data_IF_882379287438
#
_entry.id   IF_882379287438
#
_cell.length_a   1.000
_cell.length_b   1.000
_cell.length_c   1.000
_cell.angle_alpha   90.00
_cell.angle_beta   90.00
_cell.angle_gamma   90.00
#
_symmetry.space_group_name_H-M   'P 1'
#
loop_
_entity.id
_entity.type
_entity.pdbx_description
1 polymer ?
#
# COMPACT_ATOMS: atom_id res chain seq x y z
N UNK A 1 90.96 -39.05 9.29
CA UNK A 1 90.14 -40.56 9.27
C UNK A 1 89.11 -39.72 10.42
N UNK A 2 87.60 -38.66 9.89
CA UNK A 2 86.43 -39.46 10.35
C UNK A 2 85.14 -38.67 9.37
N UNK A 3 84.46 -39.59 10.02
CA UNK A 3 83.62 -39.58 8.20
C UNK A 3 82.46 -38.28 9.04
N UNK A 4 81.82 -37.50 8.22
CA UNK A 4 80.74 -36.96 8.04
C UNK A 4 79.17 -37.44 8.85
N UNK A 5 78.39 -36.87 9.56
CA UNK A 5 76.85 -37.45 9.55
C UNK A 5 75.76 -36.21 8.70
N UNK A 6 75.45 -36.68 7.54
CA UNK A 6 74.45 -35.77 7.23
C UNK A 6 72.96 -35.34 8.50
N UNK A 7 72.56 -34.18 8.64
CA UNK A 7 71.44 -34.49 8.99
C UNK A 7 69.91 -34.86 8.54
N UNK A 8 69.12 -35.36 9.18
CA UNK A 8 67.86 -35.83 8.15
C UNK A 8 66.96 -34.96 7.43
N UNK A 9 66.34 -35.00 6.52
CA UNK A 9 65.26 -34.73 5.76
C UNK A 9 64.07 -34.51 6.67
N UNK A 10 63.28 -32.83 6.82
CA UNK A 10 62.62 -32.61 7.44
C UNK A 10 61.20 -32.86 6.70
N UNK A 11 60.54 -33.16 6.93
CA UNK A 11 59.01 -33.99 6.84
C UNK A 11 58.39 -32.93 6.43
N UNK A 12 57.98 -32.80 5.20
CA UNK A 12 56.19 -32.20 4.65
C UNK A 12 55.79 -32.08 5.55
N UNK A 13 55.33 -30.60 6.03
CA UNK A 13 53.36 -30.28 6.83
C UNK A 13 52.50 -30.45 6.44
N UNK A 14 51.77 -31.17 5.60
CA UNK A 14 50.51 -31.57 5.31
C UNK A 14 49.30 -30.51 5.97
N UNK A 15 48.81 -29.53 5.22
CA UNK A 15 48.00 -28.45 5.39
C UNK A 15 46.73 -29.43 5.61
N UNK A 16 46.07 -29.60 6.54
CA UNK A 16 44.83 -30.13 6.62
C UNK A 16 44.02 -28.98 6.39
N UNK A 17 42.67 -29.52 5.12
CA UNK A 17 41.62 -28.56 5.04
C UNK A 17 40.23 -28.63 5.33
N UNK A 18 40.53 -28.25 6.18
CA UNK A 18 38.87 -28.73 7.40
C UNK A 18 38.12 -27.96 8.00
N UNK A 19 38.58 -26.57 7.62
CA UNK A 19 37.38 -25.60 8.50
C UNK A 19 37.04 -24.17 7.84
N UNK A 20 36.98 -24.41 6.06
CA UNK A 20 36.54 -23.29 5.63
C UNK A 20 35.39 -23.97 5.19
N UNK A 21 34.65 -25.07 5.40
CA UNK A 21 32.95 -25.36 4.54
C UNK A 21 32.40 -25.38 5.78
N UNK A 22 32.44 -25.50 6.77
CA UNK A 22 31.56 -24.77 7.90
C UNK A 22 31.00 -23.32 7.97
N UNK A 23 32.02 -22.37 7.84
CA UNK A 23 31.63 -21.03 7.81
C UNK A 23 31.01 -20.10 6.81
N UNK A 24 31.31 -20.83 5.62
CA UNK A 24 30.32 -21.15 4.17
C UNK A 24 28.92 -21.58 3.87
N UNK A 25 28.65 -22.41 4.71
CA UNK A 25 26.92 -22.55 5.10
C UNK A 25 26.21 -21.97 5.76
N UNK A 26 27.27 -21.38 7.10
CA UNK A 26 25.97 -20.57 8.22
C UNK A 26 26.06 -18.72 7.46
N UNK A 27 27.27 -18.47 6.54
CA UNK A 27 26.79 -16.72 6.01
C UNK A 27 25.55 -17.16 4.95
N UNK A 28 25.46 -18.55 4.41
CA UNK A 28 24.68 -18.72 3.22
C UNK A 28 23.24 -18.72 3.84
N UNK A 29 23.14 -19.67 4.89
CA UNK A 29 21.75 -19.62 6.16
C UNK A 29 21.68 -18.19 6.61
N UNK A 30 22.46 -17.61 6.65
CA UNK A 30 22.17 -15.87 7.60
C UNK A 30 21.83 -15.33 6.31
N UNK A 31 22.20 -15.13 5.21
CA UNK A 31 21.73 -14.70 4.36
C UNK A 31 20.50 -14.60 3.36
N UNK A 32 20.06 -16.16 3.67
CA UNK A 32 18.71 -16.82 3.13
C UNK A 32 17.91 -15.91 4.04
N UNK A 33 18.36 -16.08 5.42
CA UNK A 33 17.01 -15.52 6.56
C UNK A 33 17.33 -13.87 6.58
N UNK A 34 18.38 -13.50 6.35
CA UNK A 34 18.08 -11.67 6.13
C UNK A 34 17.02 -11.45 4.56
N UNK A 35 17.44 -12.50 3.57
CA UNK A 35 16.47 -12.07 2.55
C UNK A 35 14.85 -12.61 2.93
N UNK A 36 14.79 -13.65 3.59
CA UNK A 36 13.45 -13.88 3.36
C UNK A 36 12.89 -12.64 4.89
N UNK A 37 13.37 -12.40 5.44
CA UNK A 37 12.79 -10.81 6.49
C UNK A 37 12.81 -9.99 5.59
N UNK A 38 13.77 -9.92 4.37
CA UNK A 38 13.75 -8.38 3.60
C UNK A 38 12.13 -8.70 2.69
N UNK A 39 11.83 -9.48 2.09
CA UNK A 39 10.71 -9.70 1.05
C UNK A 39 9.50 -9.98 1.69
N UNK A 40 9.47 -9.93 3.14
CA UNK A 40 7.88 -9.28 4.23
C UNK A 40 7.41 -7.95 4.20
N UNK A 41 8.69 -7.33 3.90
CA UNK A 41 8.46 -5.76 3.72
C UNK A 41 7.00 -5.65 3.03
N UNK A 42 6.12 -5.67 3.15
CA UNK A 42 4.71 -5.30 2.40
C UNK A 42 5.04 -3.65 1.96
N UNK A 43 4.62 -3.90 0.95
CA UNK A 43 5.72 -2.03 0.07
C UNK A 43 4.17 -1.42 1.32
N UNK A 44 4.75 -0.33 1.86
CA UNK A 44 3.68 0.75 2.71
C UNK A 44 2.78 1.22 1.61
N UNK A 45 1.52 1.26 1.92
CA UNK A 45 0.34 1.91 1.18
C UNK A 45 0.67 3.40 0.49
N UNK A 46 1.04 3.25 -0.73
CA UNK A 46 1.08 4.68 -1.19
C UNK A 46 -0.45 5.29 -1.36
N UNK A 47 -0.85 6.57 -0.92
CA UNK A 47 -1.66 7.08 -1.45
C UNK A 47 -2.21 7.38 -3.12
N UNK A 48 -3.50 7.24 -3.16
CA UNK A 48 -4.17 6.86 -4.72
C UNK A 48 -4.86 8.24 -5.10
N UNK A 49 -4.25 8.54 -6.11
CA UNK A 49 -4.82 9.92 -6.80
C UNK A 49 -5.71 9.38 -7.65
N UNK A 50 -7.22 10.11 -8.01
CA UNK A 50 -7.96 9.60 -8.07
C UNK A 50 -9.14 10.90 -9.31
N UNK A 51 -9.78 10.51 -9.92
CA UNK A 51 -10.41 11.75 -11.10
C UNK A 51 -11.96 11.60 -10.95
N UNK A 52 -12.64 12.25 -10.59
CA UNK A 52 -14.00 12.26 -10.48
C UNK A 52 -15.04 12.84 -12.09
N UNK A 53 -15.97 11.68 -12.79
CA UNK A 53 -16.12 12.86 -13.76
C UNK A 53 -17.58 11.97 -13.91
N UNK A 54 -18.86 13.21 -14.30
CA UNK A 54 -20.23 12.80 -14.84
C UNK A 54 -20.79 13.68 -15.85
N UNK A 55 -21.37 12.71 -16.86
CA UNK A 55 -21.71 13.27 -18.02
C UNK A 55 -22.92 14.87 -18.26
N UNK A 56 -23.47 15.15 -16.69
CA UNK A 56 -23.69 16.14 -16.96
C UNK A 56 -22.84 17.57 -16.53
N UNK A 57 -21.32 17.17 -17.23
CA UNK A 57 -20.34 18.53 -16.64
C UNK A 57 -19.58 18.17 -15.34
N UNK A 58 -19.88 17.28 -14.43
CA UNK A 58 -19.40 17.19 -12.89
C UNK A 58 -17.95 16.93 -13.14
N UNK A 59 -16.82 17.41 -12.23
CA UNK A 59 -15.75 16.44 -12.62
C UNK A 59 -14.75 17.65 -11.32
N UNK A 60 -14.20 16.40 -11.21
CA UNK A 60 -13.18 16.53 -10.21
C UNK A 60 -11.73 15.87 -10.28
N UNK A 61 -10.75 17.00 -10.69
CA UNK A 61 -9.64 16.23 -11.13
C UNK A 61 -8.65 15.41 -10.01
N UNK A 62 -8.59 16.05 -8.99
CA UNK A 62 -7.90 15.43 -7.87
C UNK A 62 -8.57 15.13 -6.79
N UNK A 63 -8.95 13.59 -6.58
CA UNK A 63 -9.26 13.08 -4.85
C UNK A 63 -7.99 12.49 -4.95
N UNK A 64 -7.32 12.82 -3.33
CA UNK A 64 -6.49 11.94 -2.66
C UNK A 64 -7.43 10.86 -1.66
N UNK A 65 -7.17 9.77 -2.07
CA UNK A 65 -7.93 8.56 -1.46
C UNK A 65 -6.80 8.25 -0.64
N UNK A 66 -7.69 7.58 0.60
CA UNK A 66 -6.86 6.83 1.48
C UNK A 66 -5.42 7.47 1.97
N UNK A 67 -4.90 7.04 3.31
CA UNK A 67 -3.60 7.73 3.89
C UNK A 67 -2.25 7.21 2.65
N UNK A 68 -1.28 8.59 2.84
CA UNK A 68 -0.07 7.86 2.98
C UNK A 68 1.46 7.10 3.45
N UNK A 69 2.35 7.00 2.72
CA UNK A 69 3.57 6.64 4.02
C UNK A 69 3.36 7.35 5.18
N UNK A 70 3.25 8.57 5.76
CA UNK A 70 3.36 9.21 6.58
C UNK A 70 2.10 9.04 7.69
N UNK A 71 0.68 8.66 6.78
CA UNK A 71 -0.66 8.66 7.53
C UNK A 71 -1.13 7.63 7.69
N UNK A 72 -1.03 6.69 7.14
CA UNK A 72 -1.71 5.53 6.46
C UNK A 72 -2.55 4.80 7.84
N UNK A 73 -2.02 5.40 8.97
CA UNK A 73 -2.38 4.83 10.32
C UNK A 73 -3.26 4.97 10.81
N UNK A 74 -3.80 6.52 10.28
CA UNK A 74 -4.53 7.63 11.12
C UNK A 74 -5.76 7.94 10.38
N UNK A 75 -5.21 8.36 8.63
CA UNK A 75 -5.75 8.67 7.51
C UNK A 75 -6.34 7.17 6.62
N UNK A 76 -7.39 7.88 6.58
CA UNK A 76 -8.18 6.99 5.16
C UNK A 76 -8.73 7.50 4.31
N UNK A 77 -9.24 8.28 3.39
CA UNK A 77 -9.34 9.42 2.73
C UNK A 77 -10.67 8.20 2.03
N UNK A 78 -12.15 8.64 1.89
CA UNK A 78 -12.58 7.93 1.04
C UNK A 78 -13.91 9.28 0.28
N UNK A 79 -14.28 8.85 -0.61
CA UNK A 79 -15.40 9.86 -1.05
C UNK A 79 -16.54 9.74 -0.43
N UNK A 80 -17.42 10.93 -0.11
CA UNK A 80 -18.36 10.96 -0.04
C UNK A 80 -19.20 12.21 -0.60
N UNK A 81 -20.60 11.87 -0.75
CA UNK A 81 -21.62 12.76 -0.96
C UNK A 81 -21.89 13.88 -0.25
N UNK A 82 -21.80 15.19 -0.45
CA UNK A 82 -22.55 16.10 0.73
C UNK A 82 -23.54 16.52 -0.13
N UNK A 83 -24.49 16.01 0.11
CA UNK A 83 -26.16 16.38 -0.85
C UNK A 83 -26.25 18.02 -0.82
N UNK A 84 -26.31 18.85 0.32
CA UNK A 84 -26.71 20.12 0.51
C UNK A 84 -25.43 21.53 -0.48
N UNK A 85 -24.80 20.65 -0.58
CA UNK A 85 -23.29 21.37 -1.80
C UNK A 85 -23.58 20.93 -2.99
N UNK A 86 -23.90 19.50 -3.15
CA UNK A 86 -23.81 19.02 -4.14
C UNK A 86 -22.35 18.93 -5.23
N UNK A 87 -21.71 18.37 -3.90
CA UNK A 87 -20.47 18.08 -4.45
C UNK A 87 -19.77 16.57 -3.90
N UNK A 88 -18.66 16.18 -4.16
CA UNK A 88 -17.46 15.10 -3.26
C UNK A 88 -16.87 16.05 -2.68
N UNK A 89 -16.37 14.80 -1.51
CA UNK A 89 -15.55 15.16 0.04
C UNK A 89 -15.07 14.37 0.36
N UNK A 90 -14.13 14.51 0.85
CA UNK A 90 -13.41 13.27 1.27
C UNK A 90 -13.23 13.30 2.67
N UNK A 91 -13.74 12.15 3.32
CA UNK A 91 -14.13 11.71 4.93
C UNK A 91 -13.04 10.67 5.22
N UNK A 92 -12.43 10.98 6.55
CA UNK A 92 -11.81 9.70 6.91
C UNK A 92 -12.60 8.17 7.64
N UNK A 93 -12.44 7.64 6.80
CA UNK A 93 -13.21 6.49 7.74
C UNK A 93 -12.46 5.68 8.36
N UNK A 94 -11.30 6.13 9.11
CA UNK A 94 -10.70 5.77 10.75
C UNK A 94 -11.53 6.75 11.50
N UNK A 95 -11.41 7.80 11.06
CA UNK A 95 -12.42 8.63 12.28
C UNK A 95 -13.80 9.05 12.08
N UNK A 96 -14.75 8.25 11.64
CA UNK A 96 -16.17 8.64 11.28
C UNK A 96 -17.03 9.61 11.93
N UNK A 97 -16.41 10.39 13.48
CA UNK A 97 -16.79 11.50 13.88
C UNK A 97 -16.60 12.50 13.38
N UNK A 98 -15.42 12.69 12.57
CA UNK A 98 -15.02 14.41 12.17
C UNK A 98 -15.48 14.64 10.42
N UNK A 99 -16.23 15.80 10.40
CA UNK A 99 -16.42 15.80 9.31
C UNK A 99 -16.23 17.02 8.53
N UNK A 100 -15.40 16.98 7.47
CA UNK A 100 -14.87 17.72 6.44
C UNK A 100 -15.16 18.94 6.89
N UNK A 101 -14.41 19.95 6.86
CA UNK A 101 -14.32 21.59 7.07
C UNK A 101 -15.36 22.08 5.67
N UNK A 102 -15.64 21.29 4.20
CA UNK A 102 -16.33 21.59 3.20
C UNK A 102 -17.53 21.34 2.84
N UNK A 103 -17.79 19.86 4.03
CA UNK A 103 -19.30 19.95 4.47
C UNK A 103 -19.62 20.03 5.74
N UNK A 104 -19.81 20.84 6.69
CA UNK A 104 -19.89 20.98 7.80
C UNK A 104 -20.80 20.77 8.58
N UNK A 105 -22.12 20.89 7.70
CA UNK A 105 -23.46 20.57 7.91
C UNK A 105 -24.23 19.96 6.71
N UNK A 106 -25.18 19.38 7.15
CA UNK A 106 -25.99 18.23 6.07
C UNK A 106 -25.66 17.00 6.01
N UNK A 107 -26.54 16.07 5.05
CA UNK A 107 -26.52 14.96 5.21
C UNK A 107 -24.87 14.62 4.10
N UNK A 108 -24.41 13.69 5.10
CA UNK A 108 -22.98 12.91 4.24
C UNK A 108 -23.14 11.65 3.93
N UNK A 109 -23.11 11.19 2.94
CA UNK A 109 -23.11 10.03 2.52
C UNK A 109 -22.02 9.04 1.96
N UNK A 110 -21.58 8.42 2.66
CA UNK A 110 -19.74 7.84 2.05
C UNK A 110 -20.67 6.84 1.03
N UNK A 111 -19.59 7.11 -0.40
CA UNK A 111 -19.20 5.85 -1.34
C UNK A 111 -19.15 4.69 -0.68
N UNK A 112 -18.60 4.54 0.76
CA UNK A 112 -18.08 3.03 0.68
C UNK A 112 -19.53 2.30 1.33
N UNK A 113 -20.16 2.93 1.36
CA UNK A 113 -21.89 2.47 1.70
C UNK A 113 -21.95 1.45 0.87
N UNK A 114 -22.40 0.29 1.07
CA UNK A 114 -22.92 -0.63 -0.15
C UNK A 114 -24.48 -0.71 -0.68
N UNK A 115 -24.95 0.29 0.14
CA UNK A 115 -26.49 0.87 -0.74
C UNK A 115 -26.26 1.80 -2.02
N UNK A 116 -24.96 2.53 -2.01
CA UNK A 116 -24.35 3.56 -2.79
C UNK A 116 -23.45 3.03 -3.81
N UNK A 117 -22.73 1.69 -3.26
CA UNK A 117 -22.09 1.10 -4.23
C UNK A 117 -22.24 0.55 -5.56
N UNK A 118 -21.37 0.74 -6.19
CA UNK A 118 -21.93 0.04 -7.84
C UNK A 118 -21.67 -1.64 -7.20
N UNK A 119 -22.39 -2.50 -8.02
CA UNK A 119 -22.27 -4.51 -7.91
C UNK A 119 -21.61 -4.94 -8.27
N UNK A 120 -20.89 -4.08 -9.31
CA UNK A 120 -19.76 -4.58 -10.56
C UNK A 120 -19.04 -3.46 -10.75
N UNK A 121 -17.43 -4.40 -11.39
CA UNK A 121 -16.74 -3.03 -11.95
C UNK A 121 -15.17 -3.13 -11.41
N UNK A 122 -14.74 -2.85 -12.42
CA UNK A 122 -12.74 -2.44 -11.81
C UNK A 122 -12.65 -1.98 -10.40
N UNK A 123 -11.99 -2.14 -9.49
CA UNK A 123 -11.74 -1.58 -8.74
C UNK A 123 -10.02 -0.14 -9.02
N UNK A 124 -11.30 1.27 -8.67
CA UNK A 124 -9.99 2.21 -9.00
C UNK A 124 -9.35 2.10 -7.98
N UNK A 125 -9.32 1.97 -6.85
CA UNK A 125 -8.75 2.19 -5.32
C UNK A 125 -9.15 1.15 -4.15
N UNK A 126 -8.35 0.33 -3.89
CA UNK A 126 -8.39 -0.68 -3.18
C UNK A 126 -7.57 -0.59 -1.39
N UNK A 127 -8.14 -0.26 -0.09
CA UNK A 127 -7.07 -0.43 0.83
C UNK A 127 -7.54 -1.39 2.03
N UNK A 128 -6.96 -2.26 2.22
CA UNK A 128 -6.65 -3.09 3.07
C UNK A 128 -6.92 -2.41 4.74
N UNK A 129 -7.82 -2.13 5.16
CA UNK A 129 -7.69 -1.90 6.62
C UNK A 129 -7.55 -2.63 8.18
N UNK A 130 -7.38 -2.12 9.33
CA UNK A 130 -7.25 -3.70 10.31
C UNK A 130 -8.22 -4.50 10.10
N UNK A 131 -8.32 -5.88 10.73
CA UNK A 131 -8.77 -6.44 10.57
C UNK A 131 -9.77 -7.42 9.48
N UNK A 132 -8.88 -7.30 8.36
CA UNK A 132 -9.23 -7.17 6.87
C UNK A 132 -10.46 -6.96 6.33
N UNK A 133 -10.57 -5.47 6.93
CA UNK A 133 -11.66 -5.12 5.98
C UNK A 133 -11.72 -4.54 5.31
N UNK A 134 -11.48 -4.79 3.81
CA UNK A 134 -11.70 -3.92 2.34
C UNK A 134 -12.30 -3.29 1.79
N UNK A 135 -11.89 -2.23 1.98
CA UNK A 135 -12.44 -1.13 1.27
C UNK A 135 -11.92 -0.81 0.04
N UNK A 136 -13.53 -0.22 -1.16
CA UNK A 136 -13.13 -0.76 -2.44
C UNK A 136 -13.65 0.91 -3.00
N UNK A 137 -13.26 1.63 -3.91
CA UNK A 137 -13.84 2.32 -5.19
C UNK A 137 -13.30 1.75 -6.16
N UNK A 138 -14.81 1.74 -6.28
CA UNK A 138 -15.38 0.89 -7.81
C UNK A 138 -14.82 2.28 -9.19
N UNK A 139 -15.14 1.37 -10.51
CA UNK A 139 -15.05 2.29 -11.94
C UNK A 139 -16.41 3.64 -11.89
N UNK A 140 -17.00 3.18 -11.53
CA UNK A 140 -18.22 4.24 -11.81
C UNK A 140 -19.81 3.18 -11.48
N UNK A 141 -20.89 4.36 -11.72
CA UNK A 141 -22.07 3.45 -11.16
C UNK A 141 -22.34 4.46 -9.81
N UNK A 142 -22.08 5.64 -9.73
CA UNK A 142 -22.16 6.11 -8.14
C UNK A 142 -23.13 7.17 -8.14
N UNK A 143 -24.48 7.77 -7.77
CA UNK A 143 -24.90 8.59 -7.52
C UNK A 143 -23.78 9.80 -8.09
N UNK A 144 -24.23 10.95 -9.09
CA UNK A 144 -23.76 12.40 -9.05
C UNK A 144 -24.31 13.32 -7.95
N UNK A 145 -23.49 14.05 -7.40
CA UNK A 145 -23.52 14.73 -6.41
C UNK A 145 -24.40 16.20 -6.91
N UNK A 146 -24.08 16.54 -8.37
CA UNK A 146 -24.94 17.64 -9.12
C UNK A 146 -26.52 17.03 -9.98
N UNK A 147 -26.67 15.84 -10.75
CA UNK A 147 -27.67 15.60 -11.59
C UNK A 147 -28.64 14.49 -10.54
N UNK A 148 -28.01 13.73 -9.70
CA UNK A 148 -28.64 12.80 -9.07
C UNK A 148 -28.53 10.90 -10.18
N UNK A 149 -28.18 11.26 -11.20
CA UNK A 149 -28.27 10.22 -11.33
C UNK A 149 -27.11 9.59 -11.09
N UNK A 150 -26.85 7.84 -11.63
CA UNK A 150 -26.70 6.94 -11.32
C UNK A 150 -25.01 7.04 -12.57
N UNK A 151 -24.51 8.07 -12.55
CA UNK A 151 -23.51 8.01 -13.84
C UNK A 151 -22.40 8.89 -13.39
N UNK A 152 -21.38 8.95 -12.37
CA UNK A 152 -20.22 9.15 -11.91
C UNK A 152 -19.64 8.56 -11.44
N UNK A 153 -18.23 8.52 -12.41
CA UNK A 153 -17.38 7.28 -12.27
C UNK A 153 -15.72 7.77 -11.80
N UNK A 154 -15.53 7.39 -11.72
CA UNK A 154 -13.85 7.11 -10.71
C UNK A 154 -12.80 7.08 -11.99
N UNK A 155 -11.73 7.46 -12.11
CA UNK A 155 -10.72 6.66 -12.63
C UNK A 155 -9.42 7.03 -11.85
N UNK A 156 -8.22 5.92 -11.73
CA UNK A 156 -6.83 6.30 -10.82
C UNK A 156 -6.30 7.35 -11.83
N UNK A 157 -5.47 8.44 -11.70
CA UNK A 157 -4.58 8.79 -12.34
C UNK A 157 -3.30 8.69 -11.56
N UNK A 158 -2.98 9.13 -10.43
CA UNK A 158 -1.72 8.61 -9.96
C UNK A 158 -1.37 8.31 -8.77
N UNK A 159 -0.27 7.76 -8.04
CA UNK A 159 -0.03 8.02 -5.76
C UNK A 159 -0.19 9.61 -5.41
N UNK A 160 -0.30 9.66 -4.62
CA UNK A 160 0.40 10.57 -3.90
C UNK A 160 0.96 10.35 -2.53
N UNK A 161 2.27 10.71 -2.61
CA UNK A 161 3.16 11.15 -1.40
C UNK A 161 4.53 10.41 -1.75
#
# INVERSE_FOLDING_TARGET
MSARPMPPMGAHSASRPGHARGQLALWALLACLLFGLLTLARPAAAGILAEASCPCGYHVERLPLFGGFANFRTVCLFPALCRDKGSLVLINLLDPGTRPASCPTGPLASLADPALAPVDGESVAEWRLADNKVIRLLGGGYPCPRCGQMTLHFRQTDFWD
#
